data_IF_684292499745
#
_entry.id   IF_684292499745
#
_cell.length_a   1.000
_cell.length_b   1.000
_cell.length_c   1.000
_cell.angle_alpha   90.00
_cell.angle_beta   90.00
_cell.angle_gamma   90.00
#
_symmetry.space_group_name_H-M   'P 1'
#
loop_
_entity.id
_entity.type
_entity.pdbx_description
1 polymer ?
#
# COMPACT_ATOMS: atom_id res chain seq x y z
N UNK A 1 -14.52 9.32 -23.40
CA UNK A 1 -13.92 9.58 -22.48
C UNK A 1 -14.97 8.59 -21.61
N UNK A 2 -14.64 6.89 -21.15
CA UNK A 2 -15.07 6.63 -20.82
C UNK A 2 -13.90 5.05 -20.35
N UNK A 3 -13.37 5.73 -19.44
CA UNK A 3 -12.53 4.74 -18.78
C UNK A 3 -13.14 2.94 -18.17
N UNK A 4 -13.04 2.29 -19.12
CA UNK A 4 -13.66 0.89 -18.95
C UNK A 4 -13.20 0.46 -16.87
N UNK A 5 -14.43 0.67 -16.27
CA UNK A 5 -14.20 0.13 -14.73
C UNK A 5 -13.68 -1.67 -14.91
N UNK A 6 -13.02 -2.28 -15.87
CA UNK A 6 -12.78 -3.93 -15.78
C UNK A 6 -12.92 -4.17 -13.97
N UNK A 7 -13.77 -5.02 -13.49
CA UNK A 7 -13.72 -5.95 -12.73
C UNK A 7 -12.62 -7.00 -12.78
N UNK A 8 -12.26 -7.57 -12.06
CA UNK A 8 -11.28 -8.73 -11.99
C UNK A 8 -9.86 -8.98 -10.83
N UNK A 9 -10.88 -9.27 -9.50
CA UNK A 9 -9.77 -10.61 -9.02
C UNK A 9 -8.79 -10.35 -8.55
N UNK A 10 -7.72 -8.98 -8.82
CA UNK A 10 -6.62 -8.86 -8.57
C UNK A 10 -6.40 -7.54 -7.80
N UNK A 11 -5.83 -7.70 -6.95
CA UNK A 11 -5.76 -5.85 -6.17
C UNK A 11 -5.17 -5.24 -7.03
N UNK A 12 -6.24 -3.98 -7.16
CA UNK A 12 -6.12 -3.14 -8.05
C UNK A 12 -4.57 -2.01 -7.75
N UNK A 13 -3.74 -1.88 -8.99
CA UNK A 13 -2.67 -1.05 -9.13
C UNK A 13 -3.03 0.25 -8.11
N UNK A 14 -2.75 0.62 -7.04
CA UNK A 14 -3.30 2.14 -6.50
C UNK A 14 -1.70 2.96 -6.55
N UNK A 15 -2.16 4.16 -6.39
CA UNK A 15 -1.42 5.63 -7.40
C UNK A 15 -2.35 6.38 -6.26
N UNK A 16 -1.19 7.78 -6.74
CA UNK A 16 -1.64 9.07 -6.22
C UNK A 16 -2.75 9.50 -6.83
N UNK A 17 -3.80 9.96 -6.07
CA UNK A 17 -5.40 10.25 -6.14
C UNK A 17 -6.40 9.13 -6.65
N UNK A 18 -5.63 7.66 -6.33
CA UNK A 18 -6.60 6.73 -5.91
C UNK A 18 -7.16 6.63 -4.47
N UNK A 19 -8.61 6.72 -4.70
CA UNK A 19 -9.67 7.01 -3.13
C UNK A 19 -9.94 5.38 -3.16
N UNK A 20 -10.19 4.58 -2.29
CA UNK A 20 -10.85 3.22 -1.60
C UNK A 20 -10.34 2.94 -0.65
N UNK A 21 -11.28 1.27 -0.40
CA UNK A 21 -10.83 0.46 0.85
C UNK A 21 -9.50 -0.06 1.12
N UNK A 22 -8.60 -0.19 -0.09
CA UNK A 22 -7.82 -0.87 -0.23
C UNK A 22 -6.72 0.07 0.14
N UNK A 23 -6.70 1.49 -0.15
CA UNK A 23 -5.88 2.57 -0.21
C UNK A 23 -6.13 2.73 1.80
N UNK A 24 -6.94 2.86 2.23
CA UNK A 24 -7.06 2.48 3.47
C UNK A 24 -6.12 1.09 4.35
N UNK A 25 -6.62 0.61 3.58
CA UNK A 25 -5.58 -1.16 3.70
C UNK A 25 -4.01 -0.46 4.17
N UNK A 26 -3.77 -0.26 3.14
CA UNK A 26 -1.99 0.18 2.69
C UNK A 26 -1.33 0.99 3.64
N UNK A 27 -2.77 2.20 3.92
CA UNK A 27 -2.44 3.16 4.90
C UNK A 27 -2.00 2.55 6.49
N UNK A 28 -2.71 1.42 7.15
CA UNK A 28 -2.86 0.91 8.05
C UNK A 28 -1.38 0.54 7.89
N UNK A 29 -0.96 -0.52 7.14
CA UNK A 29 -0.22 -1.13 6.89
C UNK A 29 1.25 -0.62 6.90
N UNK A 30 1.58 1.02 6.31
CA UNK A 30 2.05 1.94 6.49
C UNK A 30 2.53 2.20 7.60
N UNK A 31 1.43 2.67 8.32
CA UNK A 31 1.39 3.21 9.49
C UNK A 31 1.95 2.79 10.42
N UNK A 32 1.85 0.85 10.45
CA UNK A 32 2.17 -0.39 11.32
C UNK A 32 3.32 -0.91 11.31
N UNK A 33 4.18 -0.64 10.25
CA UNK A 33 5.71 -0.81 9.81
C UNK A 33 6.49 0.75 10.11
N UNK A 34 5.91 1.84 11.13
CA UNK A 34 6.35 2.97 10.71
C UNK A 34 7.33 3.51 9.61
N UNK A 35 6.68 3.27 8.39
CA UNK A 35 6.81 4.29 7.21
C UNK A 35 6.67 5.65 7.40
N UNK A 36 5.61 5.81 8.11
CA UNK A 36 5.16 7.34 8.31
C UNK A 36 3.70 7.35 9.20
N UNK A 37 3.15 8.11 9.97
CA UNK A 37 1.95 8.92 9.94
C UNK A 37 1.17 9.35 8.80
N UNK A 38 0.97 8.08 7.79
CA UNK A 38 0.04 8.59 6.76
C UNK A 38 -1.73 8.31 7.56
N UNK A 39 -1.96 9.25 7.28
CA UNK A 39 -3.66 9.57 7.48
C UNK A 39 -4.14 8.21 6.53
N UNK A 40 -5.55 7.86 7.67
CA UNK A 40 -6.24 6.52 6.90
C UNK A 40 -7.60 6.79 6.21
N UNK A 41 -7.13 8.04 5.71
CA UNK A 41 -8.60 8.97 5.30
C UNK A 41 -9.34 7.70 3.90
N UNK A 42 -8.66 6.31 3.77
CA UNK A 42 -8.94 6.14 1.99
C UNK A 42 -8.60 6.62 0.92
N UNK A 43 -7.24 7.61 1.12
CA UNK A 43 -7.24 8.55 -0.07
C UNK A 43 -5.78 8.54 -0.42
N UNK A 44 -5.17 8.24 -1.21
CA UNK A 44 -3.62 8.20 -1.90
C UNK A 44 -3.13 9.47 -2.12
N UNK A 45 -2.81 10.28 -0.49
CA UNK A 45 -2.31 11.78 -0.79
C UNK A 45 -0.75 11.33 -0.97
N UNK A 46 -0.18 12.71 -0.77
CA UNK A 46 1.19 12.81 -0.93
C UNK A 46 1.89 12.37 -0.16
N UNK A 47 1.42 12.33 0.99
CA UNK A 47 2.01 11.40 2.31
C UNK A 47 2.37 9.99 2.03
N UNK A 48 1.34 9.59 1.18
CA UNK A 48 0.86 8.15 1.53
C UNK A 48 2.09 7.86 0.63
N UNK A 49 1.96 8.24 -0.87
CA UNK A 49 3.07 8.08 -1.26
C UNK A 49 4.55 8.24 -1.28
N UNK A 50 4.81 9.06 -0.20
CA UNK A 50 6.16 9.11 0.12
C UNK A 50 6.54 8.21 0.81
N UNK A 51 5.45 7.40 1.96
CA UNK A 51 5.92 6.55 2.39
C UNK A 51 5.94 5.21 1.39
N UNK A 52 4.73 5.14 0.58
CA UNK A 52 5.34 4.01 -1.15
C UNK A 52 6.76 3.80 -0.92
N UNK A 53 7.21 5.02 -1.58
CA UNK A 53 8.29 5.07 -2.25
C UNK A 53 8.90 5.17 -0.77
N UNK A 54 9.38 5.40 -0.30
CA UNK A 54 10.53 4.85 0.93
C UNK A 54 10.04 3.38 1.26
N UNK A 55 8.99 2.87 1.49
CA UNK A 55 8.63 1.29 0.90
C UNK A 55 9.77 0.69 -0.17
N UNK A 56 9.52 1.14 -1.07
CA UNK A 56 9.61 0.18 -2.01
C UNK A 56 10.98 0.66 -2.46
N UNK A 57 11.99 1.43 -2.04
CA UNK A 57 13.30 1.92 -2.22
C UNK A 57 13.67 0.93 -0.67
N UNK A 58 13.11 0.62 -0.06
CA UNK A 58 13.78 -0.47 1.01
C UNK A 58 13.96 -1.78 0.53
N UNK A 59 13.03 -2.23 -0.60
CA UNK A 59 12.74 -3.40 -0.63
C UNK A 59 13.03 -3.99 -2.24
N UNK A 60 14.35 -3.75 -2.64
CA UNK A 60 14.73 -4.38 -4.05
C UNK A 60 13.79 -5.81 -4.33
N UNK A 61 13.66 -6.00 -5.62
CA UNK A 61 13.43 -5.59 -6.62
C UNK A 61 12.61 -4.02 -7.39
N UNK A 62 12.12 -4.25 -5.93
CA UNK A 62 10.64 -2.89 -6.50
C UNK A 62 11.34 -1.69 -7.04
N UNK A 63 10.47 -1.43 -7.92
CA UNK A 63 10.40 0.10 -8.49
C UNK A 63 10.07 1.09 -7.38
N UNK A 64 10.75 2.21 -7.96
CA UNK A 64 10.12 3.35 -6.31
C UNK A 64 9.53 4.70 -7.46
N UNK A 65 8.42 4.24 -8.23
CA UNK A 65 7.69 4.92 -8.94
C UNK A 65 6.38 5.28 -7.95
N UNK A 66 6.06 5.07 -6.66
CA UNK A 66 4.79 5.13 -5.79
C UNK A 66 4.02 4.29 -6.04
N UNK A 67 3.82 3.22 -7.01
CA UNK A 67 2.44 2.59 -7.93
C UNK A 67 2.49 1.56 -6.63
N UNK A 68 1.67 1.69 -6.38
CA UNK A 68 1.36 -0.53 -5.70
C UNK A 68 0.72 -0.97 -6.40
N UNK A 69 1.36 -2.08 -7.37
CA UNK A 69 0.87 -3.37 -7.95
C UNK A 69 1.25 -4.17 -7.60
N UNK A 70 0.85 -5.22 -7.81
CA UNK A 70 0.86 -6.71 -7.59
C UNK A 70 2.03 -7.18 -6.65
N UNK A 71 3.10 -6.90 -7.08
CA UNK A 71 4.45 -7.24 -6.36
C UNK A 71 4.95 -6.22 -5.26
N UNK A 72 4.41 -5.32 -5.21
CA UNK A 72 4.36 -3.81 -4.45
C UNK A 72 3.50 -4.72 -3.32
N UNK A 73 2.51 -4.72 -3.34
CA UNK A 73 1.36 -5.14 -2.84
C UNK A 73 1.46 -6.75 -1.84
N UNK A 74 2.17 -7.96 -2.68
CA UNK A 74 2.87 -8.83 -2.23
C UNK A 74 3.65 -8.81 -1.19
N UNK A 75 4.95 -7.70 -1.27
CA UNK A 75 5.82 -7.40 -0.65
C UNK A 75 5.31 -7.05 0.85
N UNK A 76 4.78 -6.18 0.15
CA UNK A 76 3.56 -5.33 2.05
C UNK A 76 3.07 -6.36 2.68
N UNK A 77 2.36 -7.07 2.05
CA UNK A 77 1.46 -8.22 3.24
C UNK A 77 2.69 -9.18 3.33
N UNK A 78 4.11 -9.71 2.83
CA UNK A 78 4.81 -10.52 3.33
C UNK A 78 5.65 -9.34 4.87
N UNK A 79 6.21 -8.03 4.43
CA UNK A 79 6.72 -7.50 5.61
C UNK A 79 5.88 -7.22 6.90
N UNK A 80 4.40 -7.33 6.60
CA UNK A 80 3.37 -7.17 7.54
C UNK A 80 3.32 -8.39 8.26
N UNK A 81 3.14 -9.27 7.48
CA UNK A 81 2.84 -11.03 8.06
C UNK A 81 4.23 -11.20 9.14
N UNK A 82 5.33 -10.69 8.31
CA UNK A 82 6.71 -10.81 9.42
C UNK A 82 6.63 -10.16 10.40
N UNK A 83 6.61 -9.05 10.78
CA UNK A 83 5.78 -7.65 11.71
C UNK A 83 4.82 -8.27 12.47
N UNK A 84 5.09 -9.35 13.09
CA UNK A 84 4.28 -10.20 14.13
C UNK A 84 3.87 -9.10 15.40
N UNK A 85 4.50 -8.18 15.31
CA UNK A 85 3.65 -7.15 16.20
C UNK A 85 2.53 -6.30 15.93
N UNK A 86 2.19 -6.37 14.56
CA UNK A 86 1.76 -5.51 13.83
C UNK A 86 0.16 -6.03 13.18
N UNK A 87 0.37 -7.71 13.11
CA UNK A 87 -0.80 -8.57 12.28
C UNK A 87 -0.90 -9.42 13.43
N UNK A 88 -0.65 -9.40 14.77
CA UNK A 88 -0.83 -10.24 16.05
C UNK A 88 -2.20 -10.17 16.69
N UNK A 89 -3.33 -10.00 15.91
CA UNK A 89 -4.82 -10.11 16.64
C UNK A 89 -5.18 -11.46 17.02
N UNK A 90 -4.19 -12.41 16.32
CA UNK A 90 -4.79 -13.61 15.78
C UNK A 90 -4.22 -14.68 16.36
N UNK A 91 -3.94 -14.79 18.34
CA UNK A 91 -4.38 -15.79 18.68
C UNK A 91 -5.21 -16.10 20.10
#
# INVERSE_FOLDING_TARGET
MSANVQTSQSLPTLQSGNTGEAVRYLQRILNCLSYGPVATDANFGPQTETAVKNFQSNYPPLAVDGVVGSQTWWQIVRVFADSSFCNNSAK
#
